data_IF_489500873866
#
_entry.id   IF_489500873866
#
_cell.length_a   1.000
_cell.length_b   1.000
_cell.length_c   1.000
_cell.angle_alpha   90.00
_cell.angle_beta   90.00
_cell.angle_gamma   90.00
#
_symmetry.space_group_name_H-M   'P 1'
#
loop_
_entity.id
_entity.type
_entity.pdbx_description
1 polymer ?
#
# COMPACT_ATOMS: atom_id res chain seq x y z
N UNK A 1 63.56 34.62 -43.54
CA UNK A 1 63.31 34.56 -41.93
C UNK A 1 63.51 33.66 -41.36
N UNK A 2 64.09 34.09 -40.10
CA UNK A 2 65.27 32.75 -39.94
C UNK A 2 64.70 31.45 -38.99
N UNK A 3 64.53 30.22 -40.02
CA UNK A 3 64.99 29.06 -39.62
C UNK A 3 66.45 28.75 -38.74
N UNK A 4 66.48 28.40 -37.99
CA UNK A 4 67.78 28.04 -37.06
C UNK A 4 67.70 27.05 -36.00
N UNK A 5 68.29 26.12 -35.82
CA UNK A 5 69.05 25.23 -36.31
C UNK A 5 69.03 24.11 -35.98
N UNK A 6 69.20 22.83 -36.57
CA UNK A 6 69.82 21.32 -35.82
C UNK A 6 71.48 21.64 -35.49
N UNK A 7 71.51 20.16 -34.96
CA UNK A 7 72.69 19.49 -34.70
C UNK A 7 73.13 19.71 -33.38
N UNK A 8 73.49 18.23 -32.66
CA UNK A 8 74.53 17.74 -31.89
C UNK A 8 74.54 17.92 -30.62
N UNK A 9 74.74 16.83 -29.42
CA UNK A 9 75.90 15.57 -29.71
C UNK A 9 75.18 14.55 -28.09
N UNK A 10 75.96 13.60 -28.49
CA UNK A 10 76.03 12.39 -27.81
C UNK A 10 76.65 12.08 -26.72
N UNK A 11 76.15 11.83 -25.99
CA UNK A 11 76.32 10.31 -24.66
C UNK A 11 75.45 9.81 -23.83
N UNK A 12 75.10 8.44 -23.76
CA UNK A 12 75.79 7.13 -23.71
C UNK A 12 76.51 7.54 -22.45
N UNK A 13 76.60 6.55 -21.12
CA UNK A 13 75.89 5.02 -20.89
C UNK A 13 75.82 4.70 -19.27
N UNK A 14 74.58 4.60 -19.07
CA UNK A 14 74.87 2.92 -18.32
C UNK A 14 73.21 3.14 -17.10
N UNK A 15 72.36 2.32 -17.34
CA UNK A 15 71.97 0.79 -17.38
C UNK A 15 71.60 0.98 -15.70
N UNK A 16 69.83 0.35 -15.15
CA UNK A 16 69.52 -0.73 -15.64
C UNK A 16 68.11 -0.83 -15.04
N UNK A 17 67.63 -1.72 -15.98
CA UNK A 17 66.06 -2.01 -15.83
C UNK A 17 65.23 -2.75 -14.70
N UNK A 18 63.79 -2.27 -14.82
CA UNK A 18 63.03 -2.70 -14.16
C UNK A 18 61.09 -2.24 -14.37
N UNK A 19 60.64 -3.04 -15.18
CA UNK A 19 59.13 -3.09 -14.97
C UNK A 19 58.08 -1.79 -15.24
N UNK A 20 57.13 -1.20 -16.12
CA UNK A 20 56.36 -1.65 -16.43
C UNK A 20 54.71 -1.32 -16.13
N UNK A 21 53.83 -0.69 -16.05
CA UNK A 21 53.09 -0.57 -17.42
C UNK A 21 51.92 0.31 -17.59
N UNK A 22 51.22 0.81 -18.18
CA UNK A 22 50.21 1.78 -18.83
C UNK A 22 48.99 1.37 -18.34
N UNK A 23 48.36 2.14 -18.25
CA UNK A 23 46.44 1.52 -19.08
C UNK A 23 45.97 2.57 -19.82
N UNK A 24 45.08 2.47 -20.94
CA UNK A 24 44.77 3.22 -21.94
C UNK A 24 43.21 3.77 -22.06
N UNK A 25 42.61 4.87 -22.42
CA UNK A 25 41.63 5.36 -22.57
C UNK A 25 40.77 4.34 -23.61
N UNK A 26 39.58 3.96 -23.14
CA UNK A 26 37.75 4.76 -23.63
C UNK A 26 36.67 3.81 -23.45
N UNK A 27 35.69 5.03 -23.78
CA UNK A 27 34.16 4.27 -24.12
C UNK A 27 33.20 3.38 -23.45
N UNK A 28 32.25 3.83 -22.67
CA UNK A 28 31.14 2.96 -22.87
C UNK A 28 29.98 3.65 -23.03
N UNK A 29 29.05 3.33 -23.42
CA UNK A 29 27.09 3.04 -24.01
C UNK A 29 26.93 3.64 -22.73
N UNK A 30 25.86 4.62 -22.73
CA UNK A 30 24.94 4.95 -21.58
C UNK A 30 23.81 3.76 -22.14
N UNK A 31 23.53 3.02 -21.56
CA UNK A 31 22.34 2.42 -20.71
C UNK A 31 21.78 2.79 -20.31
N UNK A 32 20.42 3.00 -20.28
CA UNK A 32 19.21 3.58 -19.48
C UNK A 32 18.94 2.27 -18.45
N UNK A 33 18.67 2.02 -17.42
CA UNK A 33 18.56 1.10 -16.59
C UNK A 33 17.46 2.35 -15.66
N UNK A 34 15.66 1.84 -15.68
CA UNK A 34 14.82 2.08 -14.86
C UNK A 34 15.19 2.47 -13.41
N UNK A 35 14.11 3.15 -12.33
CA UNK A 35 14.92 3.22 -10.94
C UNK A 35 13.86 1.77 -10.00
N UNK A 36 14.80 1.14 -9.78
CA UNK A 36 14.15 -0.59 -8.98
C UNK A 36 14.15 0.09 -7.60
N UNK A 37 12.82 -0.84 -6.49
CA UNK A 37 13.44 -0.48 -5.30
C UNK A 37 14.44 -1.37 -4.54
N UNK A 38 15.11 -0.53 -3.84
CA UNK A 38 16.29 -1.01 -3.00
C UNK A 38 16.14 -1.36 -1.67
N UNK A 39 15.02 -2.02 -0.94
CA UNK A 39 15.34 -1.88 0.22
C UNK A 39 15.68 -3.78 0.49
N UNK A 40 17.14 -4.10 -0.20
CA UNK A 40 17.74 -4.97 0.76
C UNK A 40 19.21 -4.80 1.27
N UNK A 41 19.20 -5.63 2.06
CA UNK A 41 20.74 -5.52 3.12
C UNK A 41 21.69 -5.46 2.46
N UNK A 42 21.75 -4.32 2.73
CA UNK A 42 23.78 -3.94 1.81
C UNK A 42 24.58 -4.41 3.05
N UNK A 43 24.46 -4.50 4.35
CA UNK A 43 25.43 -4.41 5.36
C UNK A 43 24.28 -5.22 6.05
N UNK A 44 25.52 -6.49 7.35
CA UNK A 44 24.59 -6.73 8.69
C UNK A 44 24.73 -5.29 9.29
N UNK A 45 23.30 -5.20 9.64
CA UNK A 45 23.01 -3.81 10.73
C UNK A 45 21.80 -4.27 11.50
N UNK A 46 22.04 -3.25 12.04
CA UNK A 46 20.30 -2.99 12.42
C UNK A 46 19.91 -1.81 12.49
N UNK A 47 18.57 -1.32 11.70
CA UNK A 47 18.34 0.22 10.79
C UNK A 47 16.89 0.37 11.76
N UNK A 48 16.64 1.47 12.17
CA UNK A 48 15.06 1.69 12.18
C UNK A 48 14.59 2.06 10.86
N UNK A 49 13.57 1.09 10.42
CA UNK A 49 12.81 1.33 9.09
C UNK A 49 11.70 2.49 9.37
N UNK A 50 11.38 2.45 10.66
CA UNK A 50 10.53 3.66 11.14
C UNK A 50 10.74 3.92 12.13
N UNK A 51 10.01 4.77 12.70
CA UNK A 51 10.08 5.00 14.24
C UNK A 51 9.61 4.17 15.52
N UNK A 52 8.68 3.31 14.92
CA UNK A 52 8.33 2.05 15.79
C UNK A 52 8.78 0.59 15.11
N UNK A 53 9.39 0.35 14.82
CA UNK A 53 10.02 -0.73 13.75
C UNK A 53 12.23 -1.00 13.40
N UNK A 54 12.15 -2.00 14.03
CA UNK A 54 13.31 -2.25 13.99
C UNK A 54 13.66 -3.15 12.50
N UNK A 55 14.47 -2.51 11.65
CA UNK A 55 14.79 -3.70 10.39
C UNK A 55 16.17 -4.62 10.96
N UNK A 56 16.36 -5.43 11.11
CA UNK A 56 17.48 -6.38 11.27
C UNK A 56 17.80 -7.05 10.30
N UNK A 57 18.90 -6.57 9.40
CA UNK A 57 20.04 -7.11 8.43
C UNK A 57 20.53 -8.29 9.13
N UNK A 58 20.30 -9.56 8.50
CA UNK A 58 21.20 -10.65 9.00
C UNK A 58 22.45 -10.85 8.02
N UNK A 59 21.59 -10.74 6.61
CA UNK A 59 22.38 -11.57 5.23
C UNK A 59 22.35 -10.42 4.36
N UNK A 60 23.38 -10.07 3.53
CA UNK A 60 23.70 -8.97 2.34
C UNK A 60 22.94 -9.49 1.46
N UNK A 61 22.01 -9.06 0.59
CA UNK A 61 21.50 -9.01 -0.56
C UNK A 61 19.74 -9.94 -0.38
N UNK A 62 19.65 -9.55 1.26
CA UNK A 62 17.75 -10.35 1.69
C UNK A 62 17.47 -9.22 1.89
N UNK A 63 15.91 -9.02 2.39
CA UNK A 63 14.92 -8.08 3.04
C UNK A 63 15.37 -8.33 4.53
N UNK A 64 15.33 -7.23 5.03
CA UNK A 64 15.34 -6.87 6.54
C UNK A 64 14.03 -7.65 6.96
N UNK A 65 14.31 -7.98 8.33
CA UNK A 65 13.45 -8.83 9.38
C UNK A 65 12.91 -7.80 10.20
N UNK A 66 12.10 -7.39 9.68
CA UNK A 66 11.24 -5.94 10.85
C UNK A 66 10.55 -6.72 12.06
N UNK A 67 11.38 -5.92 12.79
CA UNK A 67 10.57 -6.57 14.33
C UNK A 67 10.11 -4.66 15.15
N UNK A 68 8.58 -4.94 15.46
CA UNK A 68 7.62 -4.67 16.07
C UNK A 68 8.88 -3.17 17.63
N UNK A 69 8.46 -2.07 17.78
CA UNK A 69 9.05 -2.15 19.21
C UNK A 69 7.76 -2.09 19.80
N UNK A 70 7.68 -2.31 21.22
CA UNK A 70 6.15 -2.56 21.93
C UNK A 70 6.69 -2.48 23.42
N UNK A 71 5.57 -2.66 24.15
CA UNK A 71 5.70 -2.03 26.07
C UNK A 71 6.32 -0.72 25.98
N UNK A 72 6.66 -0.97 26.96
CA UNK A 72 7.49 0.23 27.40
C UNK A 72 8.64 1.31 26.86
N UNK A 73 9.24 0.08 25.89
CA UNK A 73 9.58 0.71 24.21
C UNK A 73 9.24 1.14 23.38
N UNK A 74 8.45 1.89 23.21
CA UNK A 74 7.63 1.88 21.67
C UNK A 74 8.79 2.76 20.25
N UNK A 75 9.42 3.16 21.29
CA UNK A 75 9.90 4.32 19.85
C UNK A 75 11.44 3.30 19.43
N UNK A 76 11.59 3.39 18.14
CA UNK A 76 12.43 3.03 17.75
C UNK A 76 13.77 4.37 17.42
N UNK A 77 14.35 3.87 18.39
CA UNK A 77 15.99 5.38 18.46
C UNK A 77 17.23 4.09 18.07
N UNK A 78 17.82 5.01 16.87
CA UNK A 78 19.28 4.50 16.58
C UNK A 78 19.28 3.11 16.91
N UNK A 79 18.62 2.23 15.92
CA UNK A 79 18.95 0.94 15.77
C UNK A 79 18.19 -0.34 17.34
N UNK A 80 17.69 0.76 18.38
CA UNK A 80 17.42 -0.12 19.60
C UNK A 80 15.63 0.63 19.87
N UNK A 81 15.14 -0.58 20.49
CA UNK A 81 13.54 0.01 21.18
C UNK A 81 14.26 0.66 22.06
N UNK A 82 13.33 1.66 22.42
CA UNK A 82 13.21 2.84 23.80
C UNK A 82 11.96 3.53 24.25
N UNK A 83 11.77 4.30 25.29
CA UNK A 83 11.08 4.63 25.83
C UNK A 83 10.26 5.91 25.53
N UNK A 84 11.17 6.57 24.51
CA UNK A 84 10.97 7.98 24.62
C UNK A 84 11.41 8.52 22.90
N UNK A 85 10.62 9.34 21.65
CA UNK A 85 11.44 9.14 20.54
C UNK A 85 12.82 9.72 20.60
N UNK A 86 13.49 9.90 19.87
CA UNK A 86 14.77 10.50 18.84
C UNK A 86 14.34 12.19 18.32
N UNK A 87 14.79 13.12 18.48
CA UNK A 87 15.02 14.15 18.28
C UNK A 87 14.37 14.04 16.73
N UNK A 88 15.19 12.91 15.96
CA UNK A 88 14.13 12.69 13.96
C UNK A 88 13.31 12.06 13.86
N UNK A 89 12.73 11.59 15.32
CA UNK A 89 10.62 11.26 15.60
C UNK A 89 10.46 12.12 16.57
N UNK A 90 10.41 13.03 17.10
CA UNK A 90 10.06 14.06 17.29
C UNK A 90 9.24 15.17 16.42
N UNK A 91 8.97 14.61 15.67
CA UNK A 91 8.04 15.97 14.69
C UNK A 91 6.64 15.60 14.18
N UNK A 92 6.71 14.36 14.35
CA UNK A 92 4.88 13.92 13.39
C UNK A 92 4.00 12.35 14.18
N UNK A 93 3.51 12.15 14.61
CA UNK A 93 2.59 11.55 15.39
C UNK A 93 2.54 10.25 13.93
N UNK A 94 3.46 9.72 13.87
CA UNK A 94 3.31 8.21 12.60
C UNK A 94 2.29 7.25 13.20
N UNK A 95 1.80 6.90 12.28
CA UNK A 95 0.65 5.75 13.08
C UNK A 95 1.15 4.63 12.97
N UNK A 96 0.47 3.92 13.57
CA UNK A 96 0.83 2.47 13.59
C UNK A 96 -0.13 1.77 12.72
N UNK A 97 -0.97 2.59 11.90
CA UNK A 97 -2.12 2.43 11.03
C UNK A 97 -0.66 2.23 9.55
N UNK A 98 -1.31 0.82 8.89
CA UNK A 98 -0.72 0.67 7.96
C UNK A 98 -1.77 0.41 6.78
N UNK A 99 -1.24 1.92 5.94
CA UNK A 99 -2.14 2.22 4.72
C UNK A 99 -2.32 1.21 3.48
N UNK A 100 -3.13 1.15 3.04
CA UNK A 100 -4.25 0.14 1.79
C UNK A 100 -3.45 0.97 0.34
N UNK A 101 -3.19 -0.13 -0.49
CA UNK A 101 -2.75 0.20 -2.13
C UNK A 101 -3.09 1.93 -2.75
N UNK A 102 -4.60 2.42 -2.35
CA UNK A 102 -5.00 3.38 -2.46
C UNK A 102 -4.80 4.46 -1.04
N UNK A 103 -4.89 5.40 -1.88
CA UNK A 103 -4.62 6.54 -1.04
C UNK A 103 -6.29 7.19 -0.89
N UNK A 104 -6.47 7.90 0.55
CA UNK A 104 -7.71 7.94 1.19
C UNK A 104 -7.68 8.37 2.43
N UNK A 105 -9.07 8.07 2.97
CA UNK A 105 -9.23 8.74 4.16
C UNK A 105 -9.83 7.21 5.00
N UNK A 106 -9.26 6.87 6.02
CA UNK A 106 -9.74 5.57 6.55
C UNK A 106 -10.31 5.39 8.25
N UNK A 107 -10.99 4.73 8.26
CA UNK A 107 -11.57 4.69 10.31
C UNK A 107 -10.31 3.87 10.91
N UNK A 108 -9.88 4.41 12.24
CA UNK A 108 -9.56 3.71 13.07
C UNK A 108 -10.32 2.26 13.40
N UNK A 109 -9.98 0.99 13.52
CA UNK A 109 -10.63 0.04 13.71
C UNK A 109 -10.60 -0.48 15.43
N UNK A 110 -10.26 0.82 16.15
CA UNK A 110 -10.37 0.60 17.97
C UNK A 110 -10.69 1.42 18.21
N UNK A 111 -10.65 2.59 17.49
CA UNK A 111 -11.38 4.20 17.89
C UNK A 111 -12.06 5.22 17.03
N UNK A 112 -13.13 5.04 17.64
CA UNK A 112 -14.21 5.89 16.44
C UNK A 112 -13.90 7.08 16.57
N UNK A 113 -13.35 7.84 17.15
CA UNK A 113 -13.07 9.12 17.54
C UNK A 113 -11.60 9.16 16.58
N UNK A 114 -11.00 8.66 15.84
CA UNK A 114 -9.23 8.41 15.21
C UNK A 114 -10.00 8.19 13.77
N UNK A 115 -9.31 8.68 12.61
CA UNK A 115 -8.97 8.45 11.67
C UNK A 115 -7.62 8.34 10.54
N UNK A 116 -7.55 8.24 9.93
CA UNK A 116 -6.60 8.13 9.10
C UNK A 116 -6.50 8.65 7.72
N UNK A 117 -5.61 9.41 6.92
CA UNK A 117 -5.18 10.17 6.19
C UNK A 117 -4.30 9.54 5.57
N UNK A 118 -4.32 8.42 4.24
CA UNK A 118 -3.28 8.16 3.67
C UNK A 118 -3.10 8.66 2.16
N UNK A 119 -1.57 8.88 1.82
CA UNK A 119 -0.91 9.70 1.12
C UNK A 119 0.12 9.00 0.69
N UNK A 120 0.64 8.54 -0.73
CA UNK A 120 1.85 7.79 -0.78
C UNK A 120 2.20 6.58 0.25
N UNK A 121 1.25 5.88 0.71
CA UNK A 121 1.18 5.21 2.04
C UNK A 121 2.38 5.75 2.72
N UNK A 122 1.90 6.83 3.46
CA UNK A 122 2.10 7.41 4.45
C UNK A 122 0.97 7.77 5.47
N UNK A 123 0.61 7.54 6.70
CA UNK A 123 -0.61 7.54 7.28
C UNK A 123 -0.43 8.88 8.02
N UNK A 124 -1.70 9.68 8.20
CA UNK A 124 -1.58 10.31 9.67
C UNK A 124 -2.62 10.76 9.87
N UNK A 125 -2.92 11.06 11.04
CA UNK A 125 -3.63 10.56 12.70
C UNK A 125 -4.44 11.93 12.38
N UNK A 126 -5.87 11.63 12.45
CA UNK A 126 -6.82 12.48 12.80
C UNK A 126 -7.85 12.48 14.18
N UNK A 127 -7.94 13.31 14.69
CA UNK A 127 -8.71 12.88 16.11
C UNK A 127 -9.71 13.79 16.06
N UNK A 128 -11.11 13.57 15.94
CA UNK A 128 -12.26 14.39 16.30
C UNK A 128 -12.32 15.27 17.72
N UNK A 129 -12.76 16.15 17.49
CA UNK A 129 -13.10 16.93 18.53
C UNK A 129 -14.06 16.79 19.95
N UNK A 130 -14.24 16.23 21.36
CA UNK A 130 -15.02 16.26 21.89
C UNK A 130 -15.80 14.77 21.50
N UNK A 131 -17.47 14.70 21.61
CA UNK A 131 -18.07 13.74 21.25
C UNK A 131 -18.44 13.01 19.76
N UNK A 132 -17.64 13.96 18.87
CA UNK A 132 -17.79 13.36 17.47
C UNK A 132 -16.73 12.57 17.04
N UNK A 133 -17.49 11.84 15.70
CA UNK A 133 -16.97 10.59 15.54
C UNK A 133 -16.89 10.63 14.20
N UNK A 134 -15.60 9.75 13.61
CA UNK A 134 -15.40 9.73 12.13
C UNK A 134 -17.01 9.17 11.43
N UNK A 135 -17.12 9.46 10.30
CA UNK A 135 -17.69 8.68 9.48
C UNK A 135 -16.97 8.52 7.93
N UNK A 136 -17.19 7.60 7.65
CA UNK A 136 -17.18 7.09 6.07
C UNK A 136 -17.69 7.70 5.25
N UNK A 137 -19.08 8.14 5.25
CA UNK A 137 -19.71 8.52 3.93
C UNK A 137 -19.20 9.85 3.79
N UNK A 138 -19.18 11.06 4.91
CA UNK A 138 -18.70 12.19 4.77
C UNK A 138 -17.15 12.33 4.45
N UNK A 139 -16.73 11.29 4.85
CA UNK A 139 -15.08 11.59 4.86
C UNK A 139 -14.45 12.75 6.46
N UNK A 140 -15.42 12.44 7.48
CA UNK A 140 -15.00 13.67 7.98
C UNK A 140 -15.52 13.54 9.78
N UNK A 141 -15.23 13.97 10.77
CA UNK A 141 -15.82 14.50 11.92
C UNK A 141 -17.47 14.03 12.08
N UNK A 142 -18.29 14.00 12.41
CA UNK A 142 -19.72 13.96 12.65
C UNK A 142 -20.24 14.37 13.75
N UNK A 143 -21.46 14.78 14.38
CA UNK A 143 -21.72 14.39 15.69
C UNK A 143 -22.29 13.21 15.82
N UNK A 144 -21.89 12.57 16.87
CA UNK A 144 -22.54 11.36 17.22
C UNK A 144 -23.72 10.96 17.27
N UNK A 145 -24.39 9.91 17.02
CA UNK A 145 -26.19 10.24 17.13
C UNK A 145 -26.46 8.69 16.96
N UNK A 146 -27.64 7.81 16.74
CA UNK A 146 -27.81 7.22 16.23
C UNK A 146 -27.70 6.54 14.90
N UNK A 147 -27.75 7.31 14.19
CA UNK A 147 -27.53 7.63 12.39
C UNK A 147 -25.72 7.14 12.40
N UNK A 148 -24.99 8.22 13.39
CA UNK A 148 -23.95 7.72 13.25
C UNK A 148 -23.18 7.87 14.62
N UNK A 149 -23.33 5.93 14.73
CA UNK A 149 -22.64 5.62 16.32
C UNK A 149 -20.99 5.64 15.92
N UNK A 150 -20.68 5.41 17.42
CA UNK A 150 -18.90 5.42 17.74
C UNK A 150 -19.22 3.57 17.32
N UNK A 151 -18.34 3.67 15.66
CA UNK A 151 -18.20 2.04 15.69
C UNK A 151 -17.10 1.85 15.50
N UNK A 152 -16.66 0.28 16.08
CA UNK A 152 -15.24 -0.03 15.96
C UNK A 152 -15.54 -1.57 15.79
N UNK A 153 -14.28 -2.16 15.26
CA UNK A 153 -14.11 -3.36 14.63
C UNK A 153 -14.70 -4.24 15.40
N UNK A 154 -15.26 -5.74 15.56
CA UNK A 154 -15.83 -6.93 16.34
C UNK A 154 -14.88 -7.87 16.09
N UNK A 155 -13.86 -7.76 16.79
CA UNK A 155 -12.89 -9.33 16.64
C UNK A 155 -12.32 -10.52 17.27
N UNK A 156 -14.27 -10.33 18.21
CA UNK A 156 -14.05 -11.44 19.66
C UNK A 156 -14.13 -12.55 18.03
N UNK A 157 -13.67 -13.83 18.81
CA UNK A 157 -13.48 -15.23 18.04
C UNK A 157 -13.32 -15.35 16.63
N UNK A 158 -12.61 -14.14 15.74
CA UNK A 158 -12.06 -13.84 14.51
C UNK A 158 -10.67 -13.98 14.59
N UNK A 159 -9.77 -14.68 15.15
CA UNK A 159 -8.43 -14.23 15.17
C UNK A 159 -7.84 -15.08 14.06
N UNK A 160 -7.08 -14.02 13.22
CA UNK A 160 -6.67 -14.78 11.95
C UNK A 160 -7.66 -14.34 10.46
N UNK A 161 -8.40 -13.65 10.89
CA UNK A 161 -9.92 -13.95 10.32
C UNK A 161 -9.84 -11.77 10.12
N UNK A 162 -10.55 -11.70 9.11
CA UNK A 162 -10.94 -10.39 8.64
C UNK A 162 -12.14 -10.30 9.35
N UNK A 163 -12.60 -9.02 9.80
CA UNK A 163 -13.97 -8.48 9.95
C UNK A 163 -14.21 -7.28 9.68
N UNK A 164 -15.91 -7.49 9.83
CA UNK A 164 -16.06 -6.09 8.46
C UNK A 164 -16.29 -5.14 9.64
N UNK A 165 -16.17 -3.74 9.49
CA UNK A 165 -16.20 -2.48 10.28
C UNK A 165 -17.89 -2.29 10.19
N UNK A 166 -18.23 -2.48 11.22
CA UNK A 166 -19.76 -1.87 11.05
C UNK A 166 -20.49 -0.69 10.89
N UNK A 167 -19.96 -0.12 10.49
CA UNK A 167 -20.45 1.58 9.65
C UNK A 167 -20.50 1.70 8.10
N UNK A 168 -18.97 0.79 7.74
CA UNK A 168 -19.37 0.88 6.22
C UNK A 168 -18.45 -0.55 6.06
N UNK A 169 -19.59 -1.81 5.20
CA UNK A 169 -18.98 -3.52 4.75
C UNK A 169 -17.96 -3.07 3.75
N UNK A 170 -17.84 -2.04 3.31
CA UNK A 170 -16.95 -1.59 2.05
C UNK A 170 -15.41 -1.74 2.59
N UNK A 171 -15.30 -1.67 4.06
CA UNK A 171 -13.84 -1.92 5.05
C UNK A 171 -13.99 -3.50 5.58
N UNK A 172 -12.87 -4.13 6.05
CA UNK A 172 -12.18 -4.99 6.88
C UNK A 172 -10.94 -5.08 7.50
N UNK A 173 -11.16 -5.69 8.68
CA UNK A 173 -9.64 -5.48 9.31
C UNK A 173 -9.51 -6.90 9.69
N UNK A 174 -7.99 -7.08 9.71
CA UNK A 174 -7.31 -7.93 10.19
C UNK A 174 -7.55 -8.15 11.32
N UNK A 175 -7.92 -9.50 12.79
CA UNK A 175 -7.95 -9.49 14.02
C UNK A 175 -6.73 -10.70 14.18
N UNK A 176 -6.44 -10.08 15.59
CA UNK A 176 -5.57 -10.70 15.99
C UNK A 176 -5.77 -10.95 17.69
N UNK A 177 -6.11 -11.69 18.44
CA UNK A 177 -5.81 -11.72 19.60
C UNK A 177 -6.57 -10.68 20.17
N UNK A 178 -7.89 -10.87 19.49
CA UNK A 178 -9.22 -10.50 19.58
C UNK A 178 -9.41 -8.85 19.33
N UNK A 179 -8.15 -8.30 19.01
CA UNK A 179 -8.04 -7.09 18.24
C UNK A 179 -8.08 -6.51 16.91
N UNK A 180 -8.26 -5.31 16.50
CA UNK A 180 -8.12 -5.27 15.17
C UNK A 180 -6.72 -4.94 14.94
N UNK A 181 -6.09 -5.19 13.94
CA UNK A 181 -5.16 -4.76 13.66
C UNK A 181 -4.97 -3.55 12.70
N UNK A 182 -3.62 -2.67 11.90
CA UNK A 182 -4.26 -1.37 11.25
C UNK A 182 -4.18 -2.31 9.65
N UNK A 183 -3.90 -3.66 9.70
CA UNK A 183 -4.00 -4.62 8.30
C UNK A 183 -5.48 -4.33 7.94
N UNK A 184 -5.96 -3.56 6.87
CA UNK A 184 -7.20 -3.91 6.32
C UNK A 184 -7.45 -4.20 4.68
N UNK A 185 -8.47 -4.69 3.83
CA UNK A 185 -9.11 -3.94 2.96
C UNK A 185 -9.89 -2.81 2.90
N UNK A 186 -9.94 -2.65 1.57
CA UNK A 186 -10.78 -0.76 1.03
C UNK A 186 -11.66 -1.88 0.00
N UNK A 187 -12.61 -1.91 -0.42
CA UNK A 187 -13.35 -2.41 -1.42
C UNK A 187 -13.67 -0.77 -2.38
N UNK A 188 -13.74 -1.04 -3.48
CA UNK A 188 -14.27 -0.16 -4.71
C UNK A 188 -15.99 -0.21 -4.64
N UNK A 189 -15.82 1.44 -5.47
CA UNK A 189 -17.64 1.98 -5.36
C UNK A 189 -18.03 0.78 -5.12
N UNK A 190 -19.32 0.64 -5.09
CA UNK A 190 -20.66 -0.78 -4.63
C UNK A 190 -19.98 -1.67 -5.04
N UNK A 191 -19.39 -2.26 -3.82
CA UNK A 191 -18.23 -3.77 -3.21
C UNK A 191 -18.84 -3.46 -1.72
N UNK A 192 -18.97 -4.45 -1.45
CA UNK A 192 -18.48 -4.75 0.17
C UNK A 192 -17.60 -5.92 0.10
N UNK A 193 -17.38 -6.09 1.40
CA UNK A 193 -15.70 -7.34 1.55
C UNK A 193 -16.75 -8.41 1.94
N UNK A 194 -16.48 -9.46 1.46
CA UNK A 194 -16.82 -10.85 1.72
C UNK A 194 -16.14 -11.34 2.77
N UNK A 195 -16.34 -11.64 3.70
CA UNK A 195 -15.35 -13.01 4.89
C UNK A 195 -15.32 -13.99 4.56
N UNK A 196 -16.58 -14.76 3.94
CA UNK A 196 -16.53 -15.80 3.41
C UNK A 196 -15.16 -16.49 2.29
N UNK A 197 -15.21 -15.43 1.27
CA UNK A 197 -13.83 -15.71 0.32
C UNK A 197 -13.01 -15.03 0.33
N UNK A 198 -12.84 -14.06 1.08
CA UNK A 198 -12.26 -13.37 1.61
C UNK A 198 -11.63 -12.17 0.44
N UNK A 199 -12.83 -11.40 0.00
CA UNK A 199 -12.52 -10.95 -1.24
C UNK A 199 -13.77 -9.65 -1.61
N UNK A 200 -13.37 -8.34 -2.17
CA UNK A 200 -14.61 -7.37 -2.49
C UNK A 200 -15.54 -8.66 -3.64
N UNK A 201 -16.97 -7.79 -3.43
CA UNK A 201 -18.09 -8.68 -4.07
C UNK A 201 -18.62 -7.20 -4.01
N UNK A 202 -19.79 -7.34 -5.56
CA UNK A 202 -20.10 -6.71 -5.64
C UNK A 202 -21.55 -6.35 -4.91
N UNK A 203 -22.04 -5.29 -4.30
CA UNK A 203 -22.86 -4.87 -3.61
C UNK A 203 -24.25 -3.70 -4.33
N UNK A 204 -25.67 -3.80 -4.25
CA UNK A 204 -26.28 -2.91 -5.14
C UNK A 204 -26.64 -1.63 -4.34
N UNK A 205 -26.27 -0.42 -4.37
CA UNK A 205 -26.88 0.48 -4.10
C UNK A 205 -27.74 1.46 -4.59
N UNK A 206 -28.37 1.11 -5.78
CA UNK A 206 -29.27 1.72 -6.58
C UNK A 206 -29.79 0.77 -7.87
N UNK A 207 -30.49 0.90 -8.53
CA UNK A 207 -30.92 -0.09 -9.35
C UNK A 207 -30.21 0.31 -10.89
N UNK A 208 -29.85 -1.10 -11.80
CA UNK A 208 -29.22 -0.78 -12.69
C UNK A 208 -28.01 -2.12 -12.85
N UNK A 209 -27.13 -2.20 -13.47
CA UNK A 209 -26.27 -2.84 -14.08
C UNK A 209 -24.63 -3.17 -13.36
N UNK A 210 -24.09 -3.86 -12.44
CA UNK A 210 -22.87 -3.90 -11.95
C UNK A 210 -21.94 -4.92 -12.73
N UNK A 211 -20.54 -5.09 -13.29
CA UNK A 211 -19.94 -5.80 -13.79
C UNK A 211 -19.67 -7.53 -13.03
N UNK A 212 -19.81 -8.59 -13.48
CA UNK A 212 -19.46 -9.71 -12.66
C UNK A 212 -18.15 -9.81 -12.27
N UNK A 213 -17.42 -9.60 -11.20
CA UNK A 213 -15.55 -9.48 -10.49
C UNK A 213 -15.31 -10.81 -11.39
N UNK A 214 -15.81 -12.25 -11.79
CA UNK A 214 -15.43 -13.47 -11.75
C UNK A 214 -15.14 -13.86 -13.35
N UNK A 215 -16.27 -13.42 -14.06
CA UNK A 215 -16.10 -13.75 -15.20
C UNK A 215 -16.81 -12.89 -16.37
N UNK A 216 -16.58 -11.81 -16.86
CA UNK A 216 -16.97 -10.54 -17.93
C UNK A 216 -17.82 -11.37 -19.19
N UNK A 217 -18.42 -12.72 -19.35
CA UNK A 217 -19.61 -12.35 -19.93
C UNK A 217 -21.14 -12.92 -18.82
N UNK A 218 -20.60 -12.30 -17.88
CA UNK A 218 -22.31 -12.51 -16.93
C UNK A 218 -21.74 -10.61 -16.72
N UNK A 219 -22.85 -10.29 -15.71
CA UNK A 219 -23.21 -9.09 -14.93
C UNK A 219 -24.55 -9.50 -13.93
N UNK A 220 -24.17 -8.29 -12.92
CA UNK A 220 -25.10 -8.28 -12.12
C UNK A 220 -25.91 -7.24 -12.40
N UNK A 221 -27.43 -7.92 -12.39
CA UNK A 221 -28.43 -7.11 -12.67
C UNK A 221 -28.98 -6.62 -11.03
N UNK A 222 -29.36 -5.44 -10.95
CA UNK A 222 -29.91 -4.85 -9.27
C UNK A 222 -31.45 -4.16 -9.51
N UNK A 223 -32.12 -5.42 -8.87
CA UNK A 223 -33.83 -4.92 -8.78
C UNK A 223 -34.22 -4.44 -7.19
N UNK A 224 -35.00 -3.52 -7.11
CA UNK A 224 -35.20 -2.94 -5.94
C UNK A 224 -36.80 -4.55 -5.91
N UNK A 225 -37.23 -5.11 -4.88
CA UNK A 225 -37.57 -5.86 -4.20
C UNK A 225 -39.31 -4.99 -3.69
N UNK A 226 -40.31 -5.28 -3.41
CA UNK A 226 -41.34 -4.67 -2.89
C UNK A 226 -41.05 -4.06 -0.89
N UNK A 227 -40.40 -4.75 -1.00
CA UNK A 227 -39.66 -4.32 0.52
C UNK A 227 -38.04 -3.18 0.58
N UNK A 228 -38.36 -2.72 -0.59
CA UNK A 228 -36.88 -1.49 -0.90
C UNK A 228 -35.67 -2.12 -1.11
N UNK A 229 -35.36 -3.67 -0.41
CA UNK A 229 -34.05 -4.14 -0.88
C UNK A 229 -34.13 -4.42 -2.20
N UNK A 230 -32.87 -4.41 -2.47
CA UNK A 230 -32.06 -4.89 -3.59
C UNK A 230 -31.65 -5.98 -3.63
N UNK A 231 -32.19 -6.92 -5.04
CA UNK A 231 -32.35 -8.34 -5.65
C UNK A 231 -31.18 -8.20 -6.34
N UNK A 232 -30.18 -8.80 -5.95
CA UNK A 232 -28.89 -9.13 -7.18
C UNK A 232 -28.74 -10.12 -7.95
N UNK A 233 -29.03 -10.17 -9.38
CA UNK A 233 -29.25 -11.27 -10.00
C UNK A 233 -27.93 -11.84 -11.20
N UNK A 234 -27.14 -12.53 -11.02
CA UNK A 234 -26.34 -12.42 -12.31
C UNK A 234 -26.96 -13.24 -13.42
N UNK A 235 -26.72 -12.76 -14.13
CA UNK A 235 -27.46 -12.61 -15.92
C UNK A 235 -26.22 -12.91 -16.79
N UNK A 236 -26.56 -13.71 -17.59
CA UNK A 236 -25.44 -13.71 -18.82
C UNK A 236 -26.03 -12.81 -19.69
N UNK A 237 -25.10 -12.37 -20.91
CA UNK A 237 -25.03 -11.40 -22.20
C UNK A 237 -25.23 -12.55 -22.94
N UNK A 238 -25.89 -12.32 -23.49
CA UNK A 238 -26.73 -12.83 -25.05
C UNK A 238 -25.29 -13.27 -26.21
N UNK A 239 -25.28 -15.12 -25.45
CA UNK A 239 -24.18 -15.67 -26.15
C UNK A 239 -25.35 -16.55 -26.81
N UNK A 240 -25.50 -16.17 -28.56
CA UNK A 240 -26.30 -17.41 -29.36
C UNK A 240 -25.15 -17.81 -30.65
N UNK A 241 -24.98 -19.21 -31.13
CA UNK A 241 -24.42 -19.29 -32.39
C UNK A 241 -23.97 -17.92 -33.23
N UNK A 242 -24.85 -16.79 -33.19
CA UNK A 242 -24.52 -16.01 -34.64
C UNK A 242 -23.92 -14.42 -33.68
N UNK A 243 -24.14 -14.49 -31.82
CA UNK A 243 -23.97 -13.50 -31.45
C UNK A 243 -22.72 -13.68 -30.35
N UNK A 244 -22.14 -13.44 -29.87
CA UNK A 244 -20.67 -13.37 -28.42
C UNK A 244 -20.84 -12.41 -28.64
N UNK A 245 -21.13 -12.10 -26.80
CA UNK A 245 -21.21 -10.64 -26.17
C UNK A 245 -20.50 -11.32 -25.05
N UNK A 246 -19.83 -9.77 -24.47
CA UNK A 246 -19.26 -9.60 -22.98
C UNK A 246 -19.89 -8.43 -22.44
N UNK A 247 -19.82 -8.31 -21.34
CA UNK A 247 -20.34 -6.78 -20.38
C UNK A 247 -18.79 -5.97 -20.39
N UNK A 248 -19.38 -4.98 -20.92
CA UNK A 248 -18.14 -3.66 -20.97
C UNK A 248 -18.46 -3.09 -19.18
N UNK A 249 -17.72 -2.77 -18.55
CA UNK A 249 -17.79 -2.57 -17.35
C UNK A 249 -17.74 -0.70 -17.36
N UNK A 250 -17.61 -0.50 -18.05
CA UNK A 250 -17.44 1.18 -18.29
C UNK A 250 -18.67 2.07 -18.94
N UNK A 251 -19.01 1.06 -19.84
CA UNK A 251 -20.41 1.61 -20.80
C UNK A 251 -21.39 0.88 -19.99
N UNK A 252 -21.43 0.12 -18.97
CA UNK A 252 -22.82 -0.82 -18.49
C UNK A 252 -23.84 -1.38 -18.98
N UNK A 253 -22.97 -2.43 -19.96
CA UNK A 253 -24.23 -2.61 -20.89
C UNK A 253 -22.78 -4.17 -21.89
N UNK A 254 -24.07 -4.92 -22.54
CA UNK A 254 -23.39 -6.32 -22.67
C UNK A 254 -22.83 -5.82 -24.59
N UNK A 255 -21.97 -5.68 -25.00
CA UNK A 255 -21.22 -5.63 -26.17
C UNK A 255 -20.34 -6.81 -27.12
N UNK A 256 -20.73 -6.69 -28.35
CA UNK A 256 -20.35 -7.82 -29.32
C UNK A 256 -18.42 -8.06 -29.07
N UNK A 257 -18.17 -8.90 -28.81
CA UNK A 257 -17.23 -9.54 -29.21
C UNK A 257 -16.48 -9.18 -30.42
N UNK A 258 -15.63 -8.64 -31.36
CA UNK A 258 -15.26 -8.61 -32.57
C UNK A 258 -14.36 -9.47 -32.82
#
# INVERSE_FOLDING_TARGET
MKMKQLICLTTLVLSVYGAQTSYPFQNQLVTAVQPQPTDVCKAVEAKCTNCTHIGLCTVVGKAPTVIPCTGSTPNCNDRACSAKPSSECSGGTISSFTCPQTDGHYPDPNNCALYHICINKAATDYTCKGNDVYSTFTHSCVRRSVTNPCSTVNCRGKNGQYALYPADNSFAFFCVAEKSTGIMVKCGDNQVYSTEVNLCRPHCTKEGLLPDPDDNKYFIECTLDLGNKFLMRRRECPNTANIKSVFDPVKLECVVTK
#
